data_IF_268682022006
#
_entry.id   IF_268682022006
#
_cell.length_a   1.000
_cell.length_b   1.000
_cell.length_c   1.000
_cell.angle_alpha   90.00
_cell.angle_beta   90.00
_cell.angle_gamma   90.00
#
_symmetry.space_group_name_H-M   'P 1'
#
loop_
_entity.id
_entity.type
_entity.pdbx_description
1 polymer ?
#
# COMPACT_ATOMS: atom_id res chain seq x y z
N UNK A 1 6.88 14.90 4.61
CA UNK A 1 7.85 14.97 4.25
C UNK A 1 8.00 16.42 3.12
N UNK A 2 9.15 17.60 3.79
CA UNK A 2 9.13 18.72 3.62
C UNK A 2 10.48 18.78 2.81
N UNK A 3 10.24 19.68 1.58
CA UNK A 3 11.62 19.83 1.33
C UNK A 3 11.81 21.13 1.74
N UNK A 4 12.90 21.03 2.67
CA UNK A 4 13.45 22.45 3.34
C UNK A 4 13.84 23.08 2.58
N UNK A 5 14.86 23.10 1.56
CA UNK A 5 15.48 23.89 0.69
C UNK A 5 16.02 22.87 -0.62
N UNK A 6 15.66 23.41 -1.46
CA UNK A 6 16.14 22.65 -2.91
C UNK A 6 16.69 23.88 -3.85
N UNK A 7 17.60 24.17 -4.68
CA UNK A 7 17.88 24.96 -6.20
C UNK A 7 17.46 24.10 -6.78
N UNK A 8 16.75 23.01 -6.73
CA UNK A 8 16.78 22.01 -8.40
C UNK A 8 15.56 22.84 -9.02
N UNK A 9 15.11 23.19 -10.23
CA UNK A 9 14.31 23.55 -10.73
C UNK A 9 13.48 22.85 -11.69
N UNK A 10 13.78 21.52 -12.18
CA UNK A 10 13.29 20.40 -12.74
C UNK A 10 12.13 19.68 -12.68
N UNK A 11 11.79 18.65 -13.66
CA UNK A 11 10.52 17.79 -13.50
C UNK A 11 10.86 17.37 -11.55
N UNK A 12 10.03 17.47 -10.93
CA UNK A 12 9.88 16.36 -9.75
C UNK A 12 8.83 15.08 -9.71
N UNK A 13 9.15 13.85 -8.80
CA UNK A 13 8.58 12.82 -8.73
C UNK A 13 7.99 12.92 -7.53
N UNK A 14 6.69 12.73 -7.07
CA UNK A 14 6.73 12.91 -5.49
C UNK A 14 5.69 11.58 -5.32
N UNK A 15 6.45 10.69 -4.06
CA UNK A 15 6.13 9.09 -3.70
C UNK A 15 5.25 9.54 -2.76
N UNK A 16 3.78 9.41 -2.84
CA UNK A 16 2.55 9.64 -1.93
C UNK A 16 3.05 7.92 -0.87
N UNK A 17 1.34 7.46 -0.65
CA UNK A 17 0.97 6.33 0.02
C UNK A 17 -0.10 5.67 -0.74
N UNK A 18 -0.29 4.50 -0.39
CA UNK A 18 -1.37 3.83 -1.13
C UNK A 18 -3.08 4.35 -0.84
N UNK A 19 -2.74 5.11 0.03
CA UNK A 19 -4.25 5.80 0.74
C UNK A 19 -4.84 6.85 -0.49
N UNK A 20 -4.32 7.24 -1.46
CA UNK A 20 -4.57 8.29 -2.19
C UNK A 20 -4.88 7.40 -3.70
N UNK A 21 -5.18 6.22 -3.69
CA UNK A 21 -5.46 5.69 -4.98
C UNK A 21 -6.97 5.48 -5.08
N UNK A 22 -7.66 5.93 -6.45
CA UNK A 22 -8.89 5.70 -6.78
C UNK A 22 -9.49 4.11 -7.09
N UNK A 23 -10.46 3.75 -6.71
CA UNK A 23 -11.45 2.61 -7.19
C UNK A 23 -12.13 3.14 -8.57
N UNK A 24 -12.07 1.87 -9.37
CA UNK A 24 -13.47 2.34 -10.35
C UNK A 24 -14.88 2.98 -10.42
N UNK A 25 -15.07 3.60 -9.05
CA UNK A 25 -16.27 4.21 -8.98
C UNK A 25 -16.34 5.50 -8.43
N UNK A 26 -14.69 5.93 -8.02
CA UNK A 26 -14.12 7.06 -8.13
C UNK A 26 -14.03 7.35 -6.58
N UNK A 27 -14.06 6.24 -5.58
CA UNK A 27 -14.03 6.45 -3.86
C UNK A 27 -12.29 5.90 -3.68
N UNK A 28 -11.44 6.95 -3.03
CA UNK A 28 -10.51 6.58 -2.86
C UNK A 28 -10.33 5.71 -2.21
N UNK A 29 -8.94 5.08 -1.78
CA UNK A 29 -9.09 3.67 -0.67
C UNK A 29 -9.06 4.32 0.88
N UNK A 30 -8.74 4.97 0.87
CA UNK A 30 -8.53 5.46 2.67
C UNK A 30 -10.44 5.73 2.74
N UNK A 31 -10.94 6.10 1.88
CA UNK A 31 -12.89 6.67 2.09
C UNK A 31 -13.57 5.07 1.97
N UNK A 32 -12.98 4.12 1.55
CA UNK A 32 -13.58 2.19 1.34
C UNK A 32 -14.38 2.67 2.34
N UNK A 33 -15.95 1.90 3.04
CA UNK A 33 -16.08 1.06 3.85
C UNK A 33 -15.41 0.10 4.27
N UNK A 34 -15.44 0.08 6.07
CA UNK A 34 -14.76 -0.60 6.86
C UNK A 34 -12.90 -0.50 6.72
N UNK A 35 -12.68 0.66 5.56
CA UNK A 35 -11.00 0.77 5.83
C UNK A 35 -10.55 1.33 7.58
N UNK A 36 -9.44 0.86 7.24
CA UNK A 36 -8.37 -0.27 7.24
C UNK A 36 -8.37 -1.38 7.61
N UNK A 37 -9.54 -1.91 8.24
CA UNK A 37 -9.36 -3.67 8.41
C UNK A 37 -9.75 -4.40 7.60
N UNK A 38 -10.35 -3.75 6.54
CA UNK A 38 -11.10 -4.56 5.46
C UNK A 38 -9.86 -5.25 4.69
N UNK A 39 -8.93 -3.93 4.07
CA UNK A 39 -7.78 -4.36 3.47
C UNK A 39 -6.64 -5.20 4.14
N UNK A 40 -6.35 -5.03 5.13
CA UNK A 40 -5.73 -5.92 6.26
C UNK A 40 -5.69 -7.26 6.35
N UNK A 41 -7.36 -7.25 6.74
CA UNK A 41 -8.21 -8.31 6.48
C UNK A 41 -7.52 -9.25 4.89
N UNK A 42 -7.81 -9.05 4.13
CA UNK A 42 -7.46 -9.28 2.19
C UNK A 42 -6.59 -9.46 2.03
N UNK A 43 -5.17 -9.34 2.96
CA UNK A 43 -4.11 -9.38 2.22
C UNK A 43 -3.74 -10.65 2.41
N UNK A 44 -2.59 -11.32 1.47
CA UNK A 44 -2.08 -13.01 1.73
C UNK A 44 -1.40 -13.09 2.70
N UNK A 45 -1.57 -14.45 3.02
CA UNK A 45 -0.89 -14.91 4.32
C UNK A 45 1.20 -14.37 3.79
N UNK A 46 1.40 -14.74 2.83
CA UNK A 46 2.47 -14.16 2.16
C UNK A 46 3.13 -12.89 2.42
N UNK A 47 1.86 -11.79 2.21
CA UNK A 47 2.51 -10.48 2.30
C UNK A 47 2.26 -9.83 3.91
N UNK A 48 1.20 -10.41 4.75
CA UNK A 48 1.37 -10.64 5.89
C UNK A 48 2.98 -10.93 6.69
N UNK A 49 2.91 -12.30 6.25
CA UNK A 49 4.41 -12.75 7.06
C UNK A 49 6.17 -11.66 6.72
N UNK A 50 5.69 -11.10 5.09
CA UNK A 50 6.88 -10.47 4.72
C UNK A 50 6.80 -9.18 5.45
N UNK A 51 5.38 -8.89 6.23
CA UNK A 51 5.54 -7.31 6.63
C UNK A 51 5.91 -7.85 8.04
N UNK A 52 5.95 -9.06 8.94
CA UNK A 52 5.94 -8.99 10.30
C UNK A 52 7.52 -9.05 10.49
N UNK A 53 7.75 -9.90 9.03
CA UNK A 53 9.57 -9.43 9.27
C UNK A 53 10.02 -8.93 8.67
N UNK A 54 9.76 -7.87 8.11
CA UNK A 54 9.85 -6.49 7.96
C UNK A 54 9.85 -5.89 9.18
N UNK A 55 8.86 -5.32 9.88
CA UNK A 55 8.73 -4.97 11.12
C UNK A 55 9.67 -5.27 12.23
N UNK A 56 10.27 -6.54 12.13
CA UNK A 56 11.54 -6.90 13.06
C UNK A 56 12.58 -6.59 12.38
N UNK A 57 13.08 -6.30 11.17
CA UNK A 57 14.38 -6.01 10.77
C UNK A 57 14.30 -4.69 11.37
N UNK A 58 13.08 -3.65 10.92
CA UNK A 58 13.35 -2.16 11.42
C UNK A 58 12.90 -2.37 13.00
N UNK A 59 13.21 -3.26 13.99
CA UNK A 59 12.96 -2.78 15.54
C UNK A 59 11.87 -2.78 16.20
N UNK A 60 10.68 -2.69 15.42
CA UNK A 60 9.34 -2.48 15.50
C UNK A 60 8.80 -3.87 15.86
N UNK A 61 9.11 -4.60 17.41
CA UNK A 61 8.63 -5.59 17.25
C UNK A 61 7.30 -6.01 17.51
N UNK A 62 6.90 -5.18 19.05
CA UNK A 62 5.79 -5.18 19.26
C UNK A 62 4.04 -5.20 17.67
N UNK A 63 4.40 -5.16 17.00
CA UNK A 63 3.75 -4.26 15.28
C UNK A 63 4.10 -5.87 14.38
N UNK A 64 5.27 -6.30 14.87
CA UNK A 64 5.67 -7.53 14.33
C UNK A 64 5.01 -8.70 14.95
N UNK A 65 4.82 -8.43 16.10
CA UNK A 65 3.81 -9.80 17.08
C UNK A 65 2.40 -9.50 16.70
N UNK A 66 2.03 -8.15 16.52
CA UNK A 66 0.51 -7.84 16.16
C UNK A 66 0.41 -8.52 14.96
N UNK A 67 1.15 -8.48 13.61
CA UNK A 67 1.16 -9.49 12.46
C UNK A 67 0.89 -10.29 12.34
N UNK A 68 1.86 -11.15 13.20
CA UNK A 68 1.44 -12.38 13.44
C UNK A 68 0.44 -13.22 14.03
N UNK A 69 -0.02 -12.59 15.16
CA UNK A 69 -1.38 -12.90 16.07
C UNK A 69 -2.04 -12.90 15.25
N UNK A 70 -2.86 -11.64 14.29
CA UNK A 70 -3.71 -11.16 13.41
C UNK A 70 -3.36 -12.19 12.25
N UNK A 71 -2.19 -13.06 11.98
CA UNK A 71 -2.57 -13.89 10.62
C UNK A 71 -2.63 -15.03 11.26
N UNK A 72 -2.02 -15.22 12.31
CA UNK A 72 -3.09 -17.14 13.16
C UNK A 72 -4.36 -16.68 13.77
N UNK A 73 -5.21 -15.28 13.86
CA UNK A 73 -6.87 -15.50 14.51
C UNK A 73 -7.22 -15.32 12.92
N UNK A 74 -6.93 -15.03 11.98
CA UNK A 74 -7.77 -15.13 10.71
C UNK A 74 -7.42 -16.13 10.38
N UNK A 75 -5.88 -17.08 10.51
CA UNK A 75 -5.76 -18.73 10.18
C UNK A 75 -6.74 -19.40 10.52
N UNK A 76 -7.15 -19.31 11.72
CA UNK A 76 -7.98 -20.07 12.48
C UNK A 76 -9.55 -19.86 11.96
N UNK A 77 -10.07 -18.74 11.31
CA UNK A 77 -11.47 -18.75 11.30
C UNK A 77 -11.31 -19.30 9.64
N UNK A 78 -10.41 -18.36 9.13
CA UNK A 78 -10.66 -19.50 6.78
C UNK A 78 -10.56 -20.77 7.15
N UNK A 79 -9.45 -21.68 7.99
CA UNK A 79 -8.91 -22.79 7.90
C UNK A 79 -8.96 -23.31 8.88
N UNK A 80 -9.90 -24.04 9.79
CA UNK A 80 -10.50 -24.77 10.86
C UNK A 80 -9.50 -26.13 10.56
N UNK A 81 -8.71 -26.16 11.47
CA UNK A 81 -8.38 -27.27 11.97
C UNK A 81 -9.00 -27.88 13.47
N UNK A 82 -8.34 -29.28 12.97
CA UNK A 82 -9.41 -30.24 14.42
C UNK A 82 -9.48 -29.48 15.67
N UNK A 83 -8.83 -28.65 15.90
CA UNK A 83 -8.51 -27.91 17.67
C UNK A 83 -8.61 -26.45 17.38
N UNK A 84 -9.03 -26.07 16.12
CA UNK A 84 -9.80 -24.58 16.00
C UNK A 84 -10.84 -24.18 17.13
N UNK A 85 -11.82 -25.03 16.86
CA UNK A 85 -13.14 -24.57 17.88
C UNK A 85 -12.67 -24.22 19.31
N UNK A 86 -11.47 -24.37 19.92
CA UNK A 86 -11.15 -24.31 21.37
C UNK A 86 -10.63 -22.72 21.14
N UNK A 87 -9.91 -22.14 20.01
CA UNK A 87 -9.36 -21.31 19.97
C UNK A 87 -9.97 -20.13 19.39
N UNK A 88 -11.17 -20.04 18.75
CA UNK A 88 -12.07 -19.75 17.72
C UNK A 88 -12.58 -18.45 18.52
N UNK A 89 -13.06 -18.57 20.08
CA UNK A 89 -13.35 -17.49 20.87
C UNK A 89 -12.13 -16.50 20.70
N UNK A 90 -11.13 -16.72 21.34
CA UNK A 90 -9.66 -16.07 21.51
C UNK A 90 -9.58 -15.09 20.28
N UNK A 91 -9.59 -16.29 18.63
CA UNK A 91 -9.57 -15.74 17.79
C UNK A 91 -10.39 -14.11 16.96
N UNK A 92 -11.69 -14.63 17.35
CA UNK A 92 -12.82 -13.76 17.02
C UNK A 92 -12.68 -12.23 18.16
N UNK A 93 -12.26 -12.58 19.27
CA UNK A 93 -11.55 -11.43 20.27
C UNK A 93 -10.66 -10.70 19.71
N UNK A 94 -9.73 -11.15 19.25
CA UNK A 94 -8.72 -10.63 18.71
C UNK A 94 -8.82 -9.88 17.39
N UNK A 95 -9.74 -10.09 16.49
CA UNK A 95 -9.92 -10.11 15.33
C UNK A 95 -10.68 -8.57 15.79
N UNK A 96 -12.09 -8.74 16.92
CA UNK A 96 -12.28 -8.06 16.68
C UNK A 96 -11.97 -6.45 17.74
N UNK A 97 -11.14 -6.83 18.76
CA UNK A 97 -10.18 -5.98 19.00
C UNK A 97 -9.40 -5.03 17.70
N UNK A 98 -8.77 -5.97 17.10
CA UNK A 98 -7.99 -5.49 15.63
C UNK A 98 -8.59 -4.68 14.95
N UNK A 99 -9.87 -5.17 14.77
CA UNK A 99 -11.11 -4.05 13.98
C UNK A 99 -11.42 -2.53 14.43
N UNK A 100 -11.23 -3.18 15.67
CA UNK A 100 -11.61 -1.46 16.72
C UNK A 100 -10.41 -0.27 16.75
N UNK A 101 -9.06 -0.78 16.89
CA UNK A 101 -7.51 -0.72 16.53
C UNK A 101 -7.38 0.02 15.31
N UNK A 102 -7.76 -0.35 14.30
CA UNK A 102 -7.37 -0.61 12.87
C UNK A 102 -8.45 0.38 11.98
N UNK A 103 -9.62 0.89 12.85
CA UNK A 103 -11.15 1.59 12.72
C UNK A 103 -10.93 2.90 13.53
N UNK A 104 -10.01 2.84 13.94
CA UNK A 104 -9.75 4.34 14.79
C UNK A 104 -9.28 5.30 14.22
N UNK A 105 -9.57 6.53 13.78
CA UNK A 105 -8.80 7.84 13.34
C UNK A 105 -7.60 7.88 13.48
N UNK A 106 -7.41 7.86 14.95
CA UNK A 106 -5.92 8.13 14.98
C UNK A 106 -4.93 7.72 14.32
N UNK A 107 -5.24 6.41 14.37
CA UNK A 107 -4.50 4.89 13.60
C UNK A 107 -4.56 4.77 12.09
N UNK A 108 -5.49 5.31 11.31
CA UNK A 108 -5.46 6.00 10.11
C UNK A 108 -4.64 7.07 9.46
N UNK A 109 -4.44 7.95 10.19
CA UNK A 109 -3.87 9.39 9.57
C UNK A 109 -3.09 9.23 9.29
N UNK A 110 -2.27 8.35 8.92
CA UNK A 110 -1.21 8.18 8.01
C UNK A 110 -1.42 7.92 6.40
N UNK A 111 -2.44 7.70 6.48
CA UNK A 111 -3.20 6.82 4.93
C UNK A 111 -4.04 8.39 4.53
N UNK A 112 -4.51 9.16 5.49
CA UNK A 112 -5.36 10.24 5.48
C UNK A 112 -4.14 11.41 4.65
N UNK A 113 -3.33 11.20 5.41
CA UNK A 113 -1.77 12.16 4.88
C UNK A 113 -1.70 11.72 3.77
N UNK A 114 -1.58 11.00 3.09
CA UNK A 114 -1.52 10.10 1.80
C UNK A 114 -2.21 11.22 0.57
N UNK A 115 -3.10 10.64 1.18
CA UNK A 115 -4.57 11.73 0.02
C UNK A 115 -4.80 13.23 0.26
N UNK A 116 -4.47 13.97 1.94
CA UNK A 116 -3.37 15.35 1.51
C UNK A 116 -2.45 15.87 0.90
N UNK A 117 -1.47 14.76 0.59
CA UNK A 117 0.02 15.15 -0.12
C UNK A 117 -0.51 15.37 -1.92
N UNK A 118 -1.50 14.32 -2.17
CA UNK A 118 -1.91 14.48 -3.15
C UNK A 118 -2.80 15.71 -3.51
N UNK A 119 -3.55 15.95 -2.34
CA UNK A 119 -4.75 17.47 -3.06
C UNK A 119 -3.40 18.79 -2.85
N UNK A 120 -2.70 18.41 -2.47
CA UNK A 120 -1.29 19.84 -2.22
C UNK A 120 -0.66 20.05 -3.55
N UNK A 121 -0.23 18.74 -4.13
CA UNK A 121 -0.04 18.89 -5.03
C UNK A 121 -0.97 18.76 -7.24
N UNK A 122 -2.13 18.85 -7.00
CA UNK A 122 -3.44 18.73 -8.00
C UNK A 122 -3.47 20.41 -8.22
N UNK A 123 -3.35 21.75 -7.09
CA UNK A 123 -3.28 22.73 -7.68
C UNK A 123 -2.23 23.57 -8.36
N UNK A 124 -0.78 22.93 -8.74
CA UNK A 124 0.41 23.29 -8.56
C UNK A 124 0.56 23.28 -9.83
N UNK A 125 1.02 24.42 -10.60
CA UNK A 125 0.65 24.14 -12.28
C UNK A 125 2.46 24.61 -12.71
N UNK A 126 3.43 25.67 -11.77
CA UNK A 126 4.42 26.33 -11.98
C UNK A 126 5.55 25.11 -12.28
N UNK A 127 5.48 23.91 -11.57
CA UNK A 127 6.45 22.73 -11.57
C UNK A 127 5.71 21.67 -12.28
N UNK A 128 6.40 21.08 -12.89
CA UNK A 128 6.04 20.03 -13.89
C UNK A 128 6.38 18.77 -12.35
N UNK A 129 5.00 17.64 -12.25
CA UNK A 129 5.70 17.00 -11.18
C UNK A 129 4.47 16.05 -12.13
N UNK A 130 4.97 14.68 -11.33
CA UNK A 130 4.21 13.71 -11.21
C UNK A 130 3.90 12.99 -9.88
N UNK A 131 2.55 12.26 -9.34
CA UNK A 131 2.37 11.78 -7.50
C UNK A 131 2.21 10.13 -8.32
N UNK A 132 3.45 9.39 -7.96
CA UNK A 132 3.22 8.21 -7.45
C UNK A 132 2.89 7.89 -6.46
N UNK A 133 1.75 7.11 -6.32
CA UNK A 133 1.74 5.98 -5.20
C UNK A 133 1.70 4.44 -5.33
N UNK A 134 2.47 4.14 -4.44
CA UNK A 134 2.46 2.53 -4.14
C UNK A 134 1.70 1.84 -4.38
N UNK A 135 1.36 0.74 -4.85
CA UNK A 135 0.55 -0.23 -4.99
C UNK A 135 0.15 -0.33 -3.25
N UNK A 136 -0.85 -1.15 -3.08
CA UNK A 136 -0.71 -1.44 -1.77
C UNK A 136 -0.27 -2.51 -0.70
N UNK A 137 0.09 -3.47 -1.68
CA UNK A 137 1.26 -4.85 -1.54
C UNK A 137 2.28 -4.30 -1.92
N UNK A 138 3.32 -3.17 -1.43
CA UNK A 138 4.56 -3.22 -1.47
C UNK A 138 5.79 -3.98 -1.06
N UNK A 139 6.60 -4.39 -1.33
CA UNK A 139 7.92 -5.28 -0.67
C UNK A 139 9.32 -5.07 -0.62
N UNK A 140 9.52 -5.64 -0.58
CA UNK A 140 11.50 -5.24 -0.24
C UNK A 140 12.24 -7.08 -0.31
N UNK A 141 13.07 -6.61 -0.98
CA UNK A 141 13.93 -7.47 -1.16
C UNK A 141 13.53 -9.08 -2.14
N UNK A 142 13.03 -8.13 -3.15
CA UNK A 142 12.51 -8.75 -4.61
C UNK A 142 13.66 -9.35 -5.46
N UNK A 143 13.39 -9.98 -6.69
CA UNK A 143 14.05 -9.85 -7.60
C UNK A 143 14.35 -8.74 -8.55
N UNK A 144 14.85 -8.36 -9.02
CA UNK A 144 14.83 -7.09 -10.26
C UNK A 144 14.33 -7.78 -11.44
N UNK A 145 12.98 -7.96 -12.16
CA UNK A 145 12.64 -8.28 -13.13
C UNK A 145 12.94 -7.46 -14.01
N UNK A 146 12.14 -6.40 -13.66
CA UNK A 146 12.04 -5.11 -14.86
C UNK A 146 10.79 -5.13 -16.06
N UNK A 147 9.73 -6.30 -15.23
CA UNK A 147 8.14 -6.13 -15.88
C UNK A 147 7.56 -5.14 -14.29
N UNK A 148 6.61 -4.59 -15.16
CA UNK A 148 6.02 -4.19 -14.07
C UNK A 148 4.99 -3.00 -14.99
N UNK A 149 3.66 -2.59 -14.80
CA UNK A 149 2.39 -2.22 -15.38
C UNK A 149 1.91 -0.70 -14.86
N UNK A 150 2.39 -0.05 -15.58
CA UNK A 150 1.66 2.04 -15.47
C UNK A 150 0.25 2.06 -15.27
N UNK A 151 -0.49 2.38 -14.50
CA UNK A 151 -1.74 2.66 -14.40
C UNK A 151 -1.62 4.03 -14.17
N UNK A 152 -2.38 4.75 -15.15
CA UNK A 152 -2.78 6.66 -14.49
C UNK A 152 -4.00 6.43 -13.66
N UNK A 153 -4.13 6.73 -12.38
CA UNK A 153 -4.85 7.05 -11.82
C UNK A 153 -5.86 8.50 -11.49
N UNK A 154 -6.63 8.58 -11.82
CA UNK A 154 -7.73 9.71 -11.65
C UNK A 154 -8.98 9.73 -11.49
N UNK A 155 -9.69 10.94 -11.05
CA UNK A 155 -11.10 10.04 -10.76
C UNK A 155 -12.25 9.18 -11.44
N UNK A 156 -11.93 8.99 -12.76
CA UNK A 156 -12.18 8.03 -13.94
C UNK A 156 -11.29 6.79 -14.01
N UNK A 157 -10.26 6.99 -14.06
CA UNK A 157 -9.38 5.84 -14.25
C UNK A 157 -8.87 5.07 -12.92
N UNK A 158 -9.01 3.72 -12.70
CA UNK A 158 -9.08 2.86 -11.61
C UNK A 158 -7.29 2.12 -11.32
N UNK A 159 -7.13 2.99 -9.92
CA UNK A 159 -5.69 2.06 -9.71
C UNK A 159 -6.23 0.51 -8.90
N UNK A 160 -7.70 0.37 -9.22
CA UNK A 160 -8.18 -1.67 -8.54
C UNK A 160 -6.82 -2.45 -8.43
N UNK A 161 -5.92 -2.51 -9.66
CA UNK A 161 -5.37 -3.98 -9.95
C UNK A 161 -3.58 -3.43 -9.18
N UNK A 162 -3.56 -2.06 -8.94
CA UNK A 162 -2.92 -1.47 -7.50
C UNK A 162 -3.20 -2.00 -6.40
N UNK A 163 -4.04 -1.52 -6.19
CA UNK A 163 -5.14 -1.82 -4.76
C UNK A 163 -4.76 -3.42 -4.83
N UNK A 164 -5.36 -4.26 -5.01
CA UNK A 164 -5.54 -6.10 -5.10
C UNK A 164 -4.37 -6.43 -5.64
N UNK A 165 -3.10 -5.72 -6.41
CA UNK A 165 -1.49 -6.54 -6.46
C UNK A 165 -0.63 -5.94 -5.73
N UNK A 166 0.35 -6.29 -5.89
CA UNK A 166 1.77 -5.39 -5.27
C UNK A 166 3.19 -5.54 -6.36
N UNK A 167 3.63 -4.69 -5.66
CA UNK A 167 5.35 -4.54 -6.64
C UNK A 167 6.02 -4.63 -5.72
N UNK A 168 7.37 -5.36 -6.05
CA UNK A 168 8.47 -5.51 -5.87
C UNK A 168 9.52 -3.63 -5.48
N UNK A 169 9.88 -3.24 -4.51
CA UNK A 169 10.70 -2.04 -4.16
C UNK A 169 11.76 -2.24 -5.86
N UNK A 170 12.56 -3.23 -5.95
CA UNK A 170 13.15 -3.25 -7.05
C UNK A 170 12.85 -2.76 -8.55
N UNK A 171 11.60 -3.22 -8.72
CA UNK A 171 10.54 -3.38 -10.36
C UNK A 171 9.63 -1.38 -9.90
N UNK A 172 9.72 -1.36 -8.82
CA UNK A 172 9.02 0.50 -8.55
C UNK A 172 10.07 1.18 -9.17
N UNK A 173 11.04 0.98 -8.53
CA UNK A 173 12.67 1.88 -9.09
C UNK A 173 12.89 2.29 -10.21
N UNK A 174 13.00 0.45 -11.15
CA UNK A 174 12.89 0.73 -12.38
C UNK A 174 11.74 1.83 -13.25
N UNK A 175 10.41 1.89 -12.79
CA UNK A 175 9.55 2.37 -13.34
C UNK A 175 9.75 3.77 -13.14
N UNK A 176 10.13 4.21 -11.94
CA UNK A 176 10.40 5.63 -11.16
C UNK A 176 11.66 6.44 -12.45
N UNK A 177 12.85 5.40 -12.84
CA UNK A 177 13.94 5.68 -13.36
C UNK A 177 13.32 5.91 -14.95
N UNK A 178 12.59 4.94 -15.44
CA UNK A 178 11.78 5.04 -16.75
C UNK A 178 10.86 6.47 -16.88
N UNK A 179 10.01 6.92 -15.95
CA UNK A 179 9.39 8.37 -15.81
C UNK A 179 10.18 9.47 -15.78
N UNK A 180 11.32 9.31 -15.33
CA UNK A 180 12.38 10.35 -15.21
C UNK A 180 13.61 10.77 -16.09
N UNK A 181 13.44 9.75 -16.82
CA UNK A 181 14.21 10.03 -18.38
C UNK A 181 13.49 10.00 -19.16
N UNK A 182 11.74 9.45 -19.57
CA UNK A 182 10.48 9.86 -20.33
C UNK A 182 9.47 10.95 -20.01
N UNK A 183 9.42 11.35 -18.92
CA UNK A 183 8.25 12.17 -18.53
C UNK A 183 7.50 12.22 -19.26
N UNK A 184 6.79 11.39 -19.11
CA UNK A 184 5.31 10.86 -19.99
C UNK A 184 4.06 11.03 -18.87
N UNK A 185 4.10 11.18 -18.01
CA UNK A 185 3.23 11.29 -16.36
C UNK A 185 3.40 12.66 -15.81
N UNK A 186 3.73 13.94 -16.76
CA UNK A 186 3.73 15.18 -15.92
C UNK A 186 1.82 15.53 -15.80
N UNK A 187 2.02 15.91 -14.37
CA UNK A 187 1.10 16.67 -14.11
C UNK A 187 -0.28 15.10 -14.00
N UNK A 188 0.22 14.38 -13.72
CA UNK A 188 -0.31 13.03 -13.16
C UNK A 188 -0.13 12.74 -12.10
N UNK A 189 -1.37 11.91 -10.99
CA UNK A 189 -1.34 10.77 -10.27
C UNK A 189 -1.08 9.20 -11.31
N UNK A 190 -0.49 8.70 -10.73
CA UNK A 190 -0.44 7.29 -11.32
C UNK A 190 0.68 6.51 -9.98
N UNK A 191 0.26 5.16 -10.41
CA UNK A 191 0.55 3.61 -9.91
C UNK A 191 1.20 2.54 -10.28
N UNK A 192 2.12 2.08 -9.94
CA UNK A 192 2.79 0.88 -10.49
C UNK A 192 2.72 -0.47 -10.03
N UNK A 193 2.36 -1.67 -10.88
CA UNK A 193 2.30 -2.90 -10.58
C UNK A 193 2.73 -4.07 -10.99
N UNK A 194 3.79 -5.16 -10.63
CA UNK A 194 4.68 -5.77 -11.16
C UNK A 194 4.12 -7.36 -10.62
N UNK A 195 5.18 -8.59 -11.34
CA UNK A 195 4.70 -9.78 -10.81
C UNK A 195 5.14 -9.68 -9.47
N UNK A 196 4.17 -10.60 -8.26
CA UNK A 196 4.49 -10.41 -7.04
C UNK A 196 4.56 -12.06 -6.58
N UNK A 197 5.96 -12.95 -6.00
CA UNK A 197 6.11 -14.21 -5.68
C UNK A 197 6.44 -14.48 -6.88
N UNK A 198 6.99 -15.92 -6.98
CA UNK A 198 7.29 -17.17 -7.54
C UNK A 198 6.75 -17.94 -8.71
N UNK A 199 4.96 -17.28 -8.26
CA UNK A 199 4.46 -18.25 -9.42
C UNK A 199 3.52 -17.49 -10.20
N UNK A 200 4.52 -16.42 -10.75
CA UNK A 200 4.28 -15.35 -12.20
C UNK A 200 5.53 -15.48 -13.22
N UNK A 201 6.20 -16.18 -12.87
CA UNK A 201 7.05 -16.41 -13.74
C UNK A 201 6.73 -17.98 -15.04
#
# INVERSE_FOLDING_TARGET
MAIVRSTYQGPVIIIGGAGSLYYKNGVQLCDDEGFAFKHWYAWPYVHMEYMATRMFDHGQTGFGYFIRLFKWAKSNRENPGWFSWLFRPWANLLLWKARQMLTNPDTVGLIFCSRLALSMWEGVKDIQWSFLSPPWQLRDKGLRTGKYKVLVDDSAGSADPAINNGIYNEDMAVAIVDEVENKKLSYKHWTCTGPVGLREW
#
